data_IF_036551114706
#
_entry.id   IF_036551114706
#
_cell.length_a   1.000
_cell.length_b   1.000
_cell.length_c   1.000
_cell.angle_alpha   90.00
_cell.angle_beta   90.00
_cell.angle_gamma   90.00
#
_symmetry.space_group_name_H-M   'P 1'
#
loop_
_entity.id
_entity.type
_entity.pdbx_description
1 polymer ?
#
# COMPACT_ATOMS: atom_id res chain seq x y z
N UNK A 1 -75.83 -65.79 24.50
CA UNK A 1 -76.29 -67.19 24.52
C UNK A 1 -75.55 -68.46 24.28
N UNK A 2 -75.31 -69.50 25.21
CA UNK A 2 -74.24 -70.32 25.15
C UNK A 2 -74.25 -71.16 23.96
N UNK A 3 -73.23 -71.41 23.51
CA UNK A 3 -72.99 -72.06 22.04
C UNK A 3 -73.33 -73.45 22.48
N UNK A 4 -74.96 -74.38 21.62
CA UNK A 4 -74.78 -75.38 22.29
C UNK A 4 -74.20 -76.76 22.26
N UNK A 5 -73.51 -77.14 22.72
CA UNK A 5 -72.85 -78.55 22.44
C UNK A 5 -73.52 -79.58 22.03
N UNK A 6 -73.17 -80.22 20.92
CA UNK A 6 -73.48 -81.15 20.46
C UNK A 6 -74.18 -82.77 21.56
N UNK A 7 -74.77 -83.22 21.79
CA UNK A 7 -74.93 -84.67 22.70
C UNK A 7 -73.59 -85.48 22.61
N UNK A 8 -73.64 -85.75 20.98
CA UNK A 8 -72.43 -86.66 20.78
C UNK A 8 -70.98 -86.03 21.58
N UNK A 9 -71.01 -84.48 21.76
CA UNK A 9 -69.61 -84.33 22.35
C UNK A 9 -69.31 -83.94 23.69
N UNK A 10 -71.26 -84.50 24.45
CA UNK A 10 -71.37 -84.00 25.62
C UNK A 10 -71.20 -85.86 26.13
N UNK A 11 -71.03 -86.49 25.52
CA UNK A 11 -71.09 -88.11 25.96
C UNK A 11 -69.68 -88.57 25.75
N UNK A 12 -69.04 -88.13 24.57
CA UNK A 12 -67.55 -88.45 24.51
C UNK A 12 -66.22 -87.90 25.35
N UNK A 13 -66.89 -86.55 25.89
CA UNK A 13 -65.86 -85.85 26.67
C UNK A 13 -66.20 -85.53 27.98
N UNK A 14 -67.71 -85.89 28.14
CA UNK A 14 -68.29 -86.14 29.73
C UNK A 14 -69.14 -84.40 29.85
N UNK A 15 -69.97 -84.33 30.55
CA UNK A 15 -70.55 -82.94 30.56
C UNK A 15 -70.30 -81.86 31.39
N UNK A 16 -69.63 -81.98 32.30
CA UNK A 16 -68.59 -81.02 32.95
C UNK A 16 -67.51 -80.43 31.93
N UNK A 17 -66.66 -81.40 31.03
CA UNK A 17 -65.80 -80.46 30.06
C UNK A 17 -66.41 -80.22 28.90
N UNK A 18 -67.67 -80.54 28.45
CA UNK A 18 -68.39 -79.98 27.71
C UNK A 18 -68.73 -78.54 27.87
N UNK A 19 -69.45 -78.25 29.07
CA UNK A 19 -69.90 -77.32 29.28
C UNK A 19 -68.61 -76.07 29.50
N UNK A 20 -67.73 -76.60 30.47
CA UNK A 20 -66.40 -75.51 30.42
C UNK A 20 -65.67 -75.01 29.10
N UNK A 21 -65.73 -76.02 27.75
CA UNK A 21 -65.18 -75.74 26.91
C UNK A 21 -66.31 -74.72 25.83
N UNK A 22 -67.64 -74.82 26.25
CA UNK A 22 -68.75 -73.94 25.97
C UNK A 22 -68.31 -72.73 26.53
N UNK A 23 -68.19 -72.44 27.77
CA UNK A 23 -68.19 -71.57 28.17
C UNK A 23 -66.85 -70.61 28.11
N UNK A 24 -65.84 -71.46 28.26
CA UNK A 24 -64.57 -70.74 27.34
C UNK A 24 -64.73 -70.20 25.60
N UNK A 25 -65.12 -71.05 25.02
CA UNK A 25 -65.54 -70.89 23.65
C UNK A 25 -66.74 -69.45 23.85
N UNK A 26 -67.89 -69.18 24.41
CA UNK A 26 -68.28 -68.03 24.88
C UNK A 26 -67.65 -66.44 25.10
N UNK A 27 -67.20 -66.76 25.98
CA UNK A 27 -65.70 -65.87 26.76
C UNK A 27 -64.56 -65.75 25.39
N UNK A 28 -64.64 -66.29 24.53
CA UNK A 28 -63.49 -66.24 23.14
C UNK A 28 -64.41 -65.32 22.66
N UNK A 29 -65.76 -65.73 22.20
CA UNK A 29 -66.67 -64.72 21.37
C UNK A 29 -66.60 -63.47 21.58
N UNK A 30 -66.57 -63.39 22.87
CA UNK A 30 -66.91 -61.92 23.46
C UNK A 30 -65.85 -61.01 22.95
N UNK A 31 -64.82 -61.70 23.09
CA UNK A 31 -63.81 -61.27 23.00
C UNK A 31 -62.87 -61.13 21.72
N UNK A 32 -63.59 -61.75 20.58
CA UNK A 32 -63.02 -61.87 19.03
C UNK A 32 -64.10 -60.18 18.63
N UNK A 33 -63.34 -59.46 18.25
CA UNK A 33 -63.64 -58.30 17.13
C UNK A 33 -64.10 -58.83 15.96
N UNK A 34 -65.39 -57.64 16.16
CA UNK A 34 -66.48 -57.91 15.22
C UNK A 34 -65.55 -57.52 13.54
N UNK A 35 -66.24 -58.11 12.80
CA UNK A 35 -66.01 -58.44 11.15
C UNK A 35 -65.90 -56.67 10.74
N UNK A 36 -66.45 -56.00 11.18
CA UNK A 36 -67.12 -54.48 10.92
C UNK A 36 -65.53 -53.85 11.61
N UNK A 37 -65.16 -53.73 12.54
CA UNK A 37 -64.06 -53.14 13.53
C UNK A 37 -62.88 -53.68 12.60
N UNK A 38 -62.67 -55.00 12.16
CA UNK A 38 -61.66 -54.98 11.38
C UNK A 38 -61.32 -54.79 10.14
N UNK A 39 -62.54 -54.40 9.11
CA UNK A 39 -62.75 -53.46 8.09
C UNK A 39 -62.37 -51.99 8.59
N UNK A 40 -62.61 -51.47 9.68
CA UNK A 40 -62.60 -50.01 9.84
C UNK A 40 -60.99 -49.96 9.92
N UNK A 41 -60.39 -50.90 10.90
CA UNK A 41 -58.79 -50.76 10.72
C UNK A 41 -58.17 -50.93 9.31
N UNK A 42 -58.46 -52.11 8.42
CA UNK A 42 -58.05 -52.25 7.18
C UNK A 42 -58.05 -50.44 6.60
N UNK A 43 -59.39 -50.22 6.42
CA UNK A 43 -59.39 -48.30 5.88
C UNK A 43 -58.46 -47.53 6.80
N UNK A 44 -58.24 -47.76 8.03
CA UNK A 44 -57.36 -46.72 8.57
C UNK A 44 -56.32 -47.17 8.14
N UNK A 45 -55.58 -48.16 7.67
CA UNK A 45 -54.44 -48.84 7.55
C UNK A 45 -54.31 -48.10 5.97
N UNK A 46 -55.00 -48.51 4.90
CA UNK A 46 -55.21 -48.28 3.76
C UNK A 46 -54.70 -46.31 3.80
N UNK A 47 -55.80 -45.71 4.08
CA UNK A 47 -55.48 -44.23 4.91
C UNK A 47 -54.06 -43.81 5.12
N UNK A 48 -53.49 -44.07 5.65
CA UNK A 48 -51.98 -44.57 6.37
C UNK A 48 -51.29 -44.45 5.29
N UNK A 49 -51.18 -45.45 4.81
CA UNK A 49 -50.58 -45.95 3.41
C UNK A 49 -50.27 -45.19 2.42
N UNK A 50 -51.38 -44.76 1.99
CA UNK A 50 -51.55 -43.44 0.90
C UNK A 50 -51.08 -41.73 1.82
N UNK A 51 -51.33 -41.86 2.73
CA UNK A 51 -49.93 -41.06 3.66
C UNK A 51 -48.97 -40.69 3.89
N UNK A 52 -47.88 -41.89 3.61
CA UNK A 52 -47.06 -41.91 3.86
C UNK A 52 -46.46 -42.13 2.41
N UNK A 53 -46.67 -42.63 1.30
CA UNK A 53 -46.55 -42.62 0.04
C UNK A 53 -46.35 -41.21 -0.28
N UNK A 54 -47.48 -40.13 -0.04
CA UNK A 54 -47.49 -38.88 0.01
C UNK A 54 -46.51 -37.75 1.06
N UNK A 55 -45.84 -38.34 1.46
CA UNK A 55 -44.77 -38.45 3.09
C UNK A 55 -43.79 -38.96 1.99
N UNK A 56 -43.14 -39.77 1.25
CA UNK A 56 -41.96 -40.33 0.35
C UNK A 56 -42.10 -39.37 -0.99
N UNK A 57 -43.12 -39.15 -1.55
CA UNK A 57 -42.95 -38.21 -2.51
C UNK A 57 -42.27 -36.80 -2.39
N UNK A 58 -43.10 -35.86 -1.31
CA UNK A 58 -42.65 -34.99 -0.55
C UNK A 58 -41.09 -35.03 0.13
N UNK A 59 -40.41 -35.71 0.59
CA UNK A 59 -39.11 -35.91 1.02
C UNK A 59 -38.53 -36.06 -0.53
N UNK A 60 -39.29 -37.01 -0.93
CA UNK A 60 -38.11 -36.60 -2.53
C UNK A 60 -37.82 -35.60 -3.02
N UNK A 61 -39.06 -35.15 -3.07
CA UNK A 61 -38.76 -33.50 -3.55
C UNK A 61 -38.33 -32.51 -3.01
N UNK A 62 -38.44 -32.72 -1.68
CA UNK A 62 -37.33 -31.62 -0.65
C UNK A 62 -35.81 -31.56 -0.99
N UNK A 63 -35.85 -33.31 -1.12
CA UNK A 63 -34.50 -33.72 -1.31
C UNK A 63 -33.78 -33.29 -2.64
N UNK A 64 -34.20 -33.29 -3.83
CA UNK A 64 -34.15 -32.77 -5.30
C UNK A 64 -33.89 -31.39 -4.71
N UNK A 65 -34.59 -30.33 -4.34
CA UNK A 65 -34.70 -29.08 -4.04
C UNK A 65 -33.49 -28.28 -3.04
N UNK A 66 -33.54 -28.74 -1.98
CA UNK A 66 -32.53 -29.21 -1.13
C UNK A 66 -30.88 -29.20 -1.74
N UNK A 67 -30.71 -30.36 -3.22
CA UNK A 67 -29.41 -30.59 -3.87
C UNK A 67 -29.15 -29.22 -4.64
N UNK A 68 -30.21 -29.00 -5.64
CA UNK A 68 -30.41 -27.56 -6.35
C UNK A 68 -30.21 -26.47 -5.86
N UNK A 69 -30.49 -26.45 -4.63
CA UNK A 69 -29.70 -25.18 -3.95
C UNK A 69 -28.41 -25.01 -3.53
N UNK A 70 -27.98 -25.77 -2.78
CA UNK A 70 -26.47 -26.29 -2.76
C UNK A 70 -26.04 -26.26 -4.04
N UNK A 71 -26.34 -26.86 -5.11
CA UNK A 71 -25.28 -26.36 -6.26
C UNK A 71 -25.05 -24.96 -6.39
N UNK A 72 -26.24 -24.39 -6.50
CA UNK A 72 -26.88 -22.64 -7.13
C UNK A 72 -26.08 -22.20 -5.63
N UNK A 73 -25.96 -22.31 -4.85
CA UNK A 73 -24.94 -21.57 -3.69
C UNK A 73 -23.53 -21.82 -3.98
N UNK A 74 -23.32 -23.28 -4.32
CA UNK A 74 -22.11 -23.29 -4.88
C UNK A 74 -21.21 -22.88 -5.72
N UNK A 75 -22.09 -22.53 -6.96
CA UNK A 75 -21.61 -21.72 -7.93
C UNK A 75 -21.62 -20.47 -7.38
N UNK A 76 -22.46 -19.29 -7.42
CA UNK A 76 -22.34 -18.32 -6.53
C UNK A 76 -21.26 -17.86 -5.92
N UNK A 77 -20.57 -19.25 -5.01
CA UNK A 77 -19.82 -18.80 -3.59
C UNK A 77 -18.35 -18.96 -4.38
N UNK A 78 -18.48 -19.50 -5.75
CA UNK A 78 -16.97 -19.46 -6.81
C UNK A 78 -17.21 -18.24 -7.41
N UNK A 79 -18.22 -17.99 -8.32
CA UNK A 79 -18.70 -16.51 -8.83
C UNK A 79 -17.70 -15.48 -8.08
N UNK A 80 -18.56 -15.28 -6.43
CA UNK A 80 -18.11 -13.83 -6.03
C UNK A 80 -16.36 -14.79 -5.59
N UNK A 81 -16.08 -15.72 -5.67
CA UNK A 81 -14.21 -15.42 -5.35
C UNK A 81 -13.82 -15.18 -6.10
N UNK A 82 -14.03 -16.05 -7.46
CA UNK A 82 -13.53 -15.02 -8.90
C UNK A 82 -13.29 -13.57 -8.85
N UNK A 83 -14.81 -13.30 -8.55
CA UNK A 83 -14.96 -11.74 -8.52
C UNK A 83 -14.20 -11.19 -7.92
N UNK A 84 -13.57 -11.44 -6.47
CA UNK A 84 -13.22 -11.12 -5.38
C UNK A 84 -11.39 -10.84 -5.80
N UNK A 85 -10.96 -12.25 -6.61
CA UNK A 85 -10.05 -12.24 -6.65
C UNK A 85 -9.57 -11.27 -7.98
N UNK A 86 -10.09 -11.13 -9.39
CA UNK A 86 -9.97 -10.14 -9.99
C UNK A 86 -9.94 -9.32 -9.71
N UNK A 87 -10.72 -8.58 -8.81
CA UNK A 87 -10.63 -6.93 -8.27
C UNK A 87 -9.45 -6.98 -7.59
N UNK A 88 -9.00 -7.80 -6.52
CA UNK A 88 -8.19 -7.84 -5.55
C UNK A 88 -6.46 -8.02 -6.62
N UNK A 89 -6.63 -8.36 -7.72
CA UNK A 89 -5.37 -8.61 -8.84
C UNK A 89 -5.49 -7.06 -9.23
N UNK A 90 -6.82 -6.22 -9.87
CA UNK A 90 -6.56 -5.02 -10.33
C UNK A 90 -6.50 -4.02 -9.70
N UNK A 91 -6.80 -4.15 -8.43
CA UNK A 91 -5.72 -2.90 -7.07
C UNK A 91 -4.90 -3.21 -7.06
N UNK A 92 -4.56 -4.24 -6.91
CA UNK A 92 -2.25 -4.34 -6.74
C UNK A 92 -1.80 -3.70 -7.78
N UNK A 93 -2.37 -4.69 -9.56
CA UNK A 93 -1.91 -3.54 -10.46
C UNK A 93 -1.74 -1.84 -10.55
N UNK A 94 -2.93 -1.42 -10.01
CA UNK A 94 -3.23 -0.03 -10.08
C UNK A 94 -2.20 0.27 -8.94
N UNK A 95 -1.76 -0.02 -8.00
CA UNK A 95 -1.08 0.55 -6.83
C UNK A 95 0.27 0.77 -7.29
N UNK A 96 0.64 -0.89 -7.81
CA UNK A 96 1.94 -0.83 -8.73
C UNK A 96 2.49 0.30 -9.77
N UNK A 97 1.51 0.90 -10.29
CA UNK A 97 1.67 1.56 -11.39
C UNK A 97 1.39 3.09 -10.86
N UNK A 98 0.35 3.47 -10.04
CA UNK A 98 0.55 4.53 -9.04
C UNK A 98 1.66 4.93 -8.41
N UNK A 99 2.59 3.64 -7.79
CA UNK A 99 3.86 3.55 -7.16
C UNK A 99 5.41 3.94 -8.08
N UNK A 100 4.88 3.25 -9.18
CA UNK A 100 6.10 3.39 -10.19
C UNK A 100 5.75 5.03 -10.78
N UNK A 101 4.93 5.43 -11.76
CA UNK A 101 4.14 6.53 -11.54
C UNK A 101 4.81 7.97 -10.60
N UNK A 102 4.64 7.84 -9.62
CA UNK A 102 5.22 8.63 -8.22
C UNK A 102 6.94 8.28 -8.13
N UNK A 103 7.34 7.36 -7.98
CA UNK A 103 8.86 7.21 -8.07
C UNK A 103 9.55 7.98 -9.29
N UNK A 104 8.86 7.76 -10.46
CA UNK A 104 9.17 8.41 -11.60
C UNK A 104 9.38 9.99 -11.72
N UNK A 105 7.95 10.41 -10.90
CA UNK A 105 7.71 12.17 -10.62
C UNK A 105 9.35 12.44 -9.62
N UNK A 106 9.26 11.73 -8.81
CA UNK A 106 10.66 12.02 -7.45
C UNK A 106 11.68 12.21 -8.19
N UNK A 107 12.10 11.08 -8.84
CA UNK A 107 13.15 11.30 -9.83
C UNK A 107 13.38 12.21 -10.79
N UNK A 108 12.51 12.72 -11.28
CA UNK A 108 12.36 14.31 -12.36
C UNK A 108 12.85 15.06 -11.75
N UNK A 109 11.74 14.81 -10.07
CA UNK A 109 11.97 16.40 -9.52
C UNK A 109 13.42 16.46 -8.93
N UNK A 110 14.04 15.34 -8.62
CA UNK A 110 15.39 15.52 -7.87
C UNK A 110 16.53 15.82 -9.55
N UNK A 111 15.94 15.38 -10.47
CA UNK A 111 16.95 15.66 -11.50
C UNK A 111 16.83 16.99 -11.78
N UNK A 112 15.98 17.89 -12.24
CA UNK A 112 15.12 19.06 -12.29
C UNK A 112 16.17 19.98 -11.16
N UNK A 113 15.84 19.77 -9.83
CA UNK A 113 16.55 20.70 -8.58
C UNK A 113 17.95 20.42 -8.71
N UNK A 114 18.64 19.31 -9.16
CA UNK A 114 20.13 19.04 -8.95
C UNK A 114 20.69 20.33 -10.40
N UNK A 115 19.90 19.93 -11.67
CA UNK A 115 20.67 20.73 -12.68
C UNK A 115 20.45 22.18 -12.34
N UNK A 116 19.31 22.55 -11.50
CA UNK A 116 19.17 24.08 -11.07
C UNK A 116 20.03 24.60 -10.30
N UNK A 117 20.53 23.88 -9.14
CA UNK A 117 21.98 23.55 -8.16
C UNK A 117 23.16 24.02 -9.08
N UNK A 118 23.62 23.27 -10.05
CA UNK A 118 24.59 23.44 -10.67
C UNK A 118 24.38 24.70 -11.81
N UNK A 119 23.67 25.06 -12.45
CA UNK A 119 23.35 26.49 -13.29
C UNK A 119 23.70 27.28 -11.90
N UNK A 120 22.81 27.71 -11.17
CA UNK A 120 22.95 28.43 -9.79
C UNK A 120 24.63 28.59 -9.34
N UNK A 121 25.62 27.47 -9.60
CA UNK A 121 26.68 27.29 -9.29
C UNK A 121 27.49 28.12 -10.36
N UNK A 122 27.26 27.70 -11.32
CA UNK A 122 28.44 28.29 -12.58
C UNK A 122 27.63 29.83 -12.89
N UNK A 123 26.94 30.53 -12.56
CA UNK A 123 26.35 31.84 -11.93
C UNK A 123 27.23 32.50 -10.94
N UNK A 124 27.04 31.55 -10.10
CA UNK A 124 28.30 31.94 -9.15
C UNK A 124 29.71 32.16 -9.12
N UNK A 125 29.78 31.18 -9.87
CA UNK A 125 31.26 31.23 -10.12
C UNK A 125 32.17 32.66 -10.95
N UNK A 126 31.06 32.35 -12.42
CA UNK A 126 31.19 33.25 -13.43
C UNK A 126 31.20 34.71 -12.55
N UNK A 127 30.29 34.97 -11.43
CA UNK A 127 30.32 36.61 -10.89
C UNK A 127 31.57 36.68 -10.06
N UNK A 128 32.16 35.21 -9.53
CA UNK A 128 33.23 35.96 -8.97
C UNK A 128 34.33 35.96 -9.27
N UNK A 129 34.71 35.34 -10.52
CA UNK A 129 35.12 35.10 -11.49
C UNK A 129 35.08 36.82 -12.08
N UNK A 130 34.14 37.06 -12.42
CA UNK A 130 34.23 39.24 -12.96
C UNK A 130 34.65 40.02 -12.00
N UNK A 131 33.94 39.46 -10.55
CA UNK A 131 34.59 40.26 -9.43
C UNK A 131 35.99 40.29 -9.11
N UNK A 132 36.94 38.99 -9.45
CA UNK A 132 38.17 39.20 -9.14
C UNK A 132 38.71 39.73 -10.27
N UNK A 133 38.34 39.75 -11.47
CA UNK A 133 39.17 40.57 -12.70
C UNK A 133 39.05 42.15 -12.13
N UNK A 134 38.01 42.55 -11.81
CA UNK A 134 37.66 43.99 -11.98
C UNK A 134 38.28 43.98 -10.55
N UNK A 135 38.68 43.28 -9.40
CA UNK A 135 39.40 43.71 -8.31
C UNK A 135 41.20 43.71 -9.01
N UNK A 136 41.63 43.19 -9.88
CA UNK A 136 42.93 42.91 -10.38
C UNK A 136 43.28 44.12 -11.03
N UNK A 137 42.22 44.32 -12.28
CA UNK A 137 42.02 45.79 -13.12
C UNK A 137 42.28 47.28 -11.80
N UNK A 138 41.79 47.02 -10.77
CA UNK A 138 42.10 47.94 -9.58
C UNK A 138 43.15 48.49 -9.52
N UNK A 139 43.77 46.88 -8.86
CA UNK A 139 44.87 47.39 -8.59
C UNK A 139 46.59 47.54 -9.26
N UNK A 140 45.88 47.02 -10.60
CA UNK A 140 46.87 47.44 -11.37
C UNK A 140 46.52 48.84 -12.15
N UNK A 141 45.73 49.15 -11.64
CA UNK A 141 45.69 50.94 -12.18
C UNK A 141 46.32 51.63 -10.89
N UNK A 142 46.35 51.34 -9.45
CA UNK A 142 46.77 51.72 -8.34
C UNK A 142 48.02 51.59 -8.48
N UNK A 143 48.68 50.33 -9.17
CA UNK A 143 50.00 49.97 -8.95
C UNK A 143 50.56 51.12 -10.12
N UNK A 144 50.12 51.47 -11.47
CA UNK A 144 50.58 52.13 -12.31
C UNK A 144 50.10 53.45 -11.77
N UNK A 145 49.66 54.43 -11.04
CA UNK A 145 49.15 55.12 -10.30
C UNK A 145 50.65 55.77 -9.35
N UNK A 146 50.91 54.57 -8.35
CA UNK A 146 51.87 54.76 -7.75
C UNK A 146 53.43 54.94 -8.08
N UNK A 147 53.22 53.91 -9.14
CA UNK A 147 54.87 54.56 -9.78
C UNK A 147 55.09 55.53 -10.91
N UNK A 148 53.74 55.86 -11.51
CA UNK A 148 53.68 56.99 -12.01
C UNK A 148 54.10 58.55 -10.88
N UNK A 149 53.77 58.41 -9.57
CA UNK A 149 53.87 59.24 -8.49
C UNK A 149 55.45 59.04 -8.44
N UNK A 150 55.80 57.69 -8.17
CA UNK A 150 57.04 57.69 -7.83
C UNK A 150 58.01 58.30 -8.74
N UNK A 151 57.77 57.82 -9.57
CA UNK A 151 58.63 58.73 -11.35
C UNK A 151 58.93 59.92 -11.01
N UNK A 152 57.39 60.36 -11.06
CA UNK A 152 58.00 62.12 -10.91
C UNK A 152 58.37 62.54 -9.70
N UNK A 153 57.96 61.64 -8.69
CA UNK A 153 59.12 62.28 -6.89
C UNK A 153 60.95 61.64 -6.86
N UNK A 154 60.75 60.60 -8.11
CA UNK A 154 62.16 60.55 -8.50
C UNK A 154 62.99 61.27 -8.71
N UNK A 155 62.20 62.09 -10.36
CA UNK A 155 62.91 63.17 -11.29
C UNK A 155 63.11 64.65 -10.32
N UNK A 156 62.42 64.97 -9.21
CA UNK A 156 61.95 66.18 -8.62
C UNK A 156 63.35 65.85 -7.43
N UNK A 157 63.95 64.89 -6.87
CA UNK A 157 64.59 64.79 -6.00
C UNK A 157 66.38 64.65 -6.71
N UNK A 158 66.40 64.18 -7.98
CA UNK A 158 67.27 64.08 -8.85
C UNK A 158 67.03 65.51 -9.79
N UNK A 159 66.60 66.21 -9.79
CA UNK A 159 66.71 68.00 -10.04
C UNK A 159 67.21 68.50 -8.54
N UNK A 160 66.96 68.24 -7.96
CA UNK A 160 66.99 68.92 -6.26
C UNK A 160 68.72 68.51 -6.44
N UNK A 161 69.07 67.38 -6.19
CA UNK A 161 70.15 66.52 -5.98
C UNK A 161 71.25 67.41 -7.06
N UNK A 162 71.10 67.49 -8.27
CA UNK A 162 71.71 68.11 -9.28
C UNK A 162 72.07 69.90 -9.20
N UNK A 163 71.50 70.59 -8.79
CA UNK A 163 71.20 71.90 -8.08
C UNK A 163 71.86 72.12 -6.60
N UNK A 164 71.84 71.01 -5.66
CA UNK A 164 72.69 71.05 -4.52
C UNK A 164 73.84 70.46 -4.57
N UNK A 165 74.31 70.02 -5.56
CA UNK A 165 75.57 69.64 -5.97
C UNK A 165 76.29 70.95 -6.64
N UNK A 166 75.54 71.45 -7.55
CA UNK A 166 76.31 72.42 -8.34
C UNK A 166 75.88 73.94 -7.11
N UNK A 167 75.51 74.23 -6.44
CA UNK A 167 75.61 74.89 -5.54
C UNK A 167 76.76 74.75 -4.57
N UNK A 168 77.32 73.34 -3.80
CA UNK A 168 78.19 72.96 -3.07
C UNK A 168 79.67 73.07 -4.07
N UNK A 169 80.10 73.25 -5.68
CA UNK A 169 80.57 73.13 -6.26
C UNK A 169 80.97 74.92 -6.32
N UNK A 170 80.00 75.79 -6.45
CA UNK A 170 80.05 77.29 -6.44
C UNK A 170 80.66 77.71 -5.82
N UNK A 171 80.00 77.23 -4.35
CA UNK A 171 80.53 77.40 -2.82
C UNK A 171 81.96 77.73 -2.96
N UNK A 172 82.42 76.21 -3.15
CA UNK A 172 83.83 75.48 -3.42
C UNK A 172 85.12 76.26 -3.71
N UNK A 173 84.08 76.59 -5.01
CA UNK A 173 85.03 77.56 -5.84
C UNK A 173 85.23 79.21 -5.71
N UNK A 174 84.51 79.79 -4.88
CA UNK A 174 84.65 81.05 -4.32
C UNK A 174 85.45 80.94 -3.13
N UNK A 175 85.58 79.74 -2.37
CA UNK A 175 85.90 80.10 -1.14
C UNK A 175 87.39 80.11 -1.69
N UNK A 176 88.22 78.74 -2.73
CA UNK A 176 89.29 78.72 -3.01
C UNK A 176 89.84 80.03 -4.00
N UNK A 177 88.99 80.94 -4.73
CA UNK A 177 89.10 82.41 -5.27
C UNK A 177 89.62 83.07 -3.91
N UNK A 178 88.75 83.02 -2.98
CA UNK A 178 89.16 84.22 -1.38
C UNK A 178 90.33 83.79 -1.26
N UNK A 179 90.61 82.24 -1.09
CA UNK A 179 92.09 81.71 -0.17
C UNK A 179 93.19 82.66 -1.27
N UNK A 180 92.97 81.84 -2.90
CA UNK A 180 93.96 82.08 -3.48
C UNK A 180 94.54 83.99 -3.63
N UNK A 181 93.42 84.79 -3.29
CA UNK A 181 93.29 85.96 -3.50
C UNK A 181 94.45 86.42 -2.42
N UNK A 182 93.82 85.94 -1.20
CA UNK A 182 94.41 86.03 0.25
C UNK A 182 96.09 85.49 0.43
N UNK A 183 96.65 84.76 -0.59
CA UNK A 183 97.82 84.55 -0.67
C UNK A 183 98.32 85.50 -1.59
N UNK A 184 97.81 86.17 -2.70
CA UNK A 184 98.72 86.90 -3.58
C UNK A 184 98.93 88.61 -2.69
N UNK A 185 97.80 88.33 -1.98
CA UNK A 185 98.04 90.02 -1.23
C UNK A 185 98.70 89.95 0.27
N UNK A 186 99.55 89.19 0.57
CA UNK A 186 100.63 88.98 1.52
C UNK A 186 101.68 88.79 1.06
#
# INVERSE_FOLDING_TARGET
MPIPVPQSAREAWGAEVADDVSRWADAVRDQIVSRDEFREVLGRLDRVEERLDGVEDELAHQRREIGELREETSRTRREINERLDAMSAQFNDRLDRQATEFNDRLDRQVTEFNERLDQQAKEFNERLDQQAKAFNERLDAMQSQTNERLDVMNEAIRVQTRWTIGAIVIIGAILSALISIAEFAA
#
